data_IF_025025897773
#
_entry.id   IF_025025897773
#
_cell.length_a   1.000
_cell.length_b   1.000
_cell.length_c   1.000
_cell.angle_alpha   90.00
_cell.angle_beta   90.00
_cell.angle_gamma   90.00
#
_symmetry.space_group_name_H-M   'P 1'
#
loop_
_entity.id
_entity.type
_entity.pdbx_description
1 polymer ?
#
# COMPACT_ATOMS: atom_id res chain seq x y z
N UNK A 1 -5.61 50.44 -12.74
CA UNK A 1 -6.37 50.21 -11.50
C UNK A 1 -6.29 48.85 -11.48
N UNK A 2 -5.80 48.27 -10.48
CA UNK A 2 -5.26 46.96 -9.95
C UNK A 2 -6.64 45.42 -9.89
N UNK A 3 -6.14 44.58 -10.63
CA UNK A 3 -7.37 43.56 -9.92
C UNK A 3 -6.95 42.23 -10.16
N UNK A 4 -6.28 41.79 -9.19
CA UNK A 4 -6.06 40.30 -8.75
C UNK A 4 -6.15 39.13 -9.79
N UNK A 5 -5.07 38.96 -10.14
CA UNK A 5 -5.26 37.37 -9.58
C UNK A 5 -3.89 37.16 -9.05
N UNK A 6 -4.09 36.59 -8.10
CA UNK A 6 -3.49 36.06 -6.91
C UNK A 6 -3.82 34.59 -6.09
N UNK A 7 -3.21 33.62 -6.25
CA UNK A 7 -4.36 32.26 -6.30
C UNK A 7 -4.46 31.42 -7.43
N UNK A 8 -4.20 30.93 -8.55
CA UNK A 8 -3.74 29.92 -8.75
C UNK A 8 -2.28 29.24 -9.10
N UNK A 9 -2.17 27.70 -8.33
CA UNK A 9 -0.89 27.00 -8.68
C UNK A 9 -0.20 27.09 -7.43
N UNK A 10 -0.39 27.20 -6.09
CA UNK A 10 0.81 26.75 -5.27
C UNK A 10 0.79 25.00 -5.74
N UNK A 11 2.08 24.36 -5.85
CA UNK A 11 2.50 23.32 -5.79
C UNK A 11 1.49 22.39 -4.71
N UNK A 12 0.50 21.34 -4.71
CA UNK A 12 -0.16 20.71 -4.09
C UNK A 12 0.90 19.94 -3.51
N UNK A 13 1.48 20.56 -2.23
CA UNK A 13 2.29 19.79 -0.90
C UNK A 13 1.75 18.87 -0.50
N UNK A 14 1.30 17.53 -0.84
CA UNK A 14 1.06 16.37 -0.13
C UNK A 14 1.80 16.32 0.88
N UNK A 15 1.27 16.38 2.34
CA UNK A 15 2.33 16.08 3.24
C UNK A 15 2.89 14.76 3.44
N UNK A 16 2.34 13.66 3.08
CA UNK A 16 2.95 12.48 2.64
C UNK A 16 4.00 12.72 2.00
N UNK A 17 4.09 12.90 0.94
CA UNK A 17 4.93 13.39 -0.18
C UNK A 17 5.79 14.48 0.69
N UNK A 18 6.00 15.62 1.16
CA UNK A 18 7.16 16.15 1.93
C UNK A 18 7.09 15.25 3.46
N UNK A 19 6.60 14.17 4.17
CA UNK A 19 7.68 13.94 4.69
C UNK A 19 8.21 12.72 4.08
N UNK A 20 7.80 11.75 3.12
CA UNK A 20 8.55 10.94 2.47
C UNK A 20 10.25 11.45 1.95
N UNK A 21 9.82 12.80 1.47
CA UNK A 21 10.96 13.58 1.08
C UNK A 21 12.42 14.02 1.96
N UNK A 22 11.35 14.80 2.89
CA UNK A 22 12.33 15.10 4.29
C UNK A 22 13.26 14.13 4.76
N UNK A 23 12.11 12.98 5.22
CA UNK A 23 12.57 11.89 5.83
C UNK A 23 13.40 10.37 5.35
N UNK A 24 12.87 11.09 3.96
CA UNK A 24 13.83 9.77 3.41
C UNK A 24 15.31 10.47 2.47
N UNK A 25 15.57 11.54 2.57
CA UNK A 25 16.80 12.05 2.28
C UNK A 25 17.46 12.12 3.69
N UNK A 26 17.21 11.84 4.82
CA UNK A 26 17.96 11.67 5.82
C UNK A 26 17.90 10.30 6.21
N UNK A 27 17.57 9.07 5.64
CA UNK A 27 17.64 8.07 5.65
C UNK A 27 19.07 6.59 4.79
N UNK A 28 20.04 8.00 4.62
CA UNK A 28 21.51 7.54 3.95
C UNK A 28 22.47 7.46 5.08
N UNK A 29 22.00 7.03 5.98
CA UNK A 29 22.70 6.98 7.66
C UNK A 29 22.04 5.55 8.08
N UNK A 30 23.04 4.69 8.36
CA UNK A 30 22.51 3.32 9.35
C UNK A 30 21.27 2.41 9.65
N UNK A 31 20.40 3.64 9.87
CA UNK A 31 18.86 3.12 10.04
C UNK A 31 18.55 2.53 8.46
N UNK A 32 17.88 1.19 8.71
CA UNK A 32 17.38 0.74 7.72
C UNK A 32 16.13 0.75 6.89
N UNK A 33 16.07 0.52 5.98
CA UNK A 33 15.34 1.21 4.62
C UNK A 33 13.91 1.34 5.08
N UNK A 34 13.61 2.78 5.54
CA UNK A 34 12.33 3.28 6.02
C UNK A 34 11.47 3.25 4.87
N UNK A 35 11.49 2.75 3.98
CA UNK A 35 10.87 2.75 2.31
C UNK A 35 9.65 1.18 2.65
N UNK A 36 10.34 0.27 3.25
CA UNK A 36 9.59 -0.58 3.79
C UNK A 36 8.30 -0.99 4.94
N UNK A 37 8.29 1.05 5.35
CA UNK A 37 7.86 0.95 6.84
C UNK A 37 5.88 1.08 6.96
N UNK A 38 6.18 1.61 5.18
CA UNK A 38 4.51 2.63 4.57
C UNK A 38 4.15 1.53 3.25
N UNK A 39 3.21 0.44 3.93
CA UNK A 39 2.20 0.06 3.22
C UNK A 39 1.78 1.12 2.36
N UNK A 40 1.51 1.35 1.27
CA UNK A 40 0.21 1.81 0.43
C UNK A 40 -1.21 1.78 1.40
N UNK A 41 -2.10 2.23 1.95
CA UNK A 41 -3.53 2.06 2.49
C UNK A 41 -4.16 1.45 0.90
N UNK A 42 -4.93 0.20 0.76
CA UNK A 42 -5.87 0.40 -0.14
C UNK A 42 -7.12 0.96 -0.08
N UNK A 43 -7.29 1.19 -1.05
CA UNK A 43 -8.48 2.79 -1.23
C UNK A 43 -9.47 2.18 -1.88
N UNK A 44 -10.91 1.89 -2.35
CA UNK A 44 -11.62 1.89 -2.71
C UNK A 44 -13.04 2.85 -3.02
N UNK A 45 -12.80 3.26 -4.19
CA UNK A 45 -13.76 4.30 -4.76
C UNK A 45 -15.32 3.68 -4.93
N UNK A 46 -16.41 4.42 -4.36
CA UNK A 46 -17.80 3.68 -4.30
C UNK A 46 -18.54 5.00 -4.86
N UNK A 47 -19.17 5.00 -5.76
CA UNK A 47 -20.47 6.11 -5.73
C UNK A 47 -21.87 5.51 -5.58
N UNK A 48 -22.18 6.72 -4.92
CA UNK A 48 -23.47 6.87 -4.09
C UNK A 48 -24.33 8.02 -4.72
N UNK A 49 -25.56 7.67 -4.87
CA UNK A 49 -27.37 8.97 -5.19
C UNK A 49 -27.04 9.51 -4.11
N UNK A 50 -27.46 10.94 -4.48
CA UNK A 50 -27.36 11.54 -3.23
C UNK A 50 -28.77 10.93 -2.05
N UNK A 51 -29.99 10.84 -2.96
CA UNK A 51 -30.33 9.65 -1.99
C UNK A 51 -30.28 8.41 -1.09
N UNK A 52 -29.56 8.06 -1.78
CA UNK A 52 -28.71 6.96 -1.44
C UNK A 52 -27.54 7.18 -0.02
N UNK A 53 -26.67 8.25 -0.81
CA UNK A 53 -26.20 8.88 1.13
C UNK A 53 -26.85 9.54 2.21
N UNK A 54 -28.35 10.34 1.76
CA UNK A 54 -28.91 10.93 2.62
C UNK A 54 -30.10 9.94 3.09
N UNK A 55 -30.39 8.81 3.06
CA UNK A 55 -30.87 7.76 3.24
C UNK A 55 -30.97 6.43 3.95
N UNK A 56 -29.02 6.36 3.54
CA UNK A 56 -28.45 4.99 4.02
C UNK A 56 -28.66 3.99 2.70
N UNK A 57 -27.52 2.90 2.62
CA UNK A 57 -28.22 2.25 1.70
C UNK A 57 -26.97 0.52 2.07
N UNK A 58 -27.22 -0.45 1.70
CA UNK A 58 -26.28 -1.49 1.76
C UNK A 58 -25.74 -1.49 0.54
N UNK A 59 -25.12 -1.52 0.42
CA UNK A 59 -24.04 -2.19 -1.08
C UNK A 59 -22.88 -2.92 -0.77
N UNK A 60 -22.60 -4.34 -1.60
CA UNK A 60 -21.62 -4.99 -1.54
C UNK A 60 -20.45 -4.40 -2.36
N UNK A 61 -19.53 -4.90 -1.87
CA UNK A 61 -17.95 -4.73 -3.02
C UNK A 61 -17.79 -6.41 -2.90
N UNK A 62 -16.75 -6.49 -4.01
CA UNK A 62 -15.82 -7.36 -4.22
C UNK A 62 -14.40 -6.93 -4.42
N UNK A 63 -13.34 -7.37 -3.22
CA UNK A 63 -12.25 -6.85 -3.44
C UNK A 63 -11.69 -8.22 -3.28
N UNK A 64 -10.57 -8.29 -4.23
CA UNK A 64 -8.87 -8.95 -3.87
C UNK A 64 -8.60 -8.61 -3.67
N UNK A 65 -8.02 -9.56 -1.89
CA UNK A 65 -6.98 -9.52 -0.84
C UNK A 65 -6.12 -10.24 -1.39
N UNK A 66 -4.41 -10.45 -1.20
CA UNK A 66 -3.47 -11.48 -0.99
C UNK A 66 -4.15 -11.58 0.99
N UNK A 67 -4.00 -13.15 1.23
CA UNK A 67 -3.95 -13.89 2.32
C UNK A 67 -3.13 -14.61 1.90
N UNK A 68 -2.56 -15.69 3.06
CA UNK A 68 -2.08 -16.66 3.22
C UNK A 68 -2.86 -17.86 2.57
N UNK A 69 -2.39 -18.86 1.83
CA UNK A 69 -2.87 -19.89 1.35
C UNK A 69 -3.51 -21.19 2.13
N UNK A 70 -4.98 -21.33 2.57
CA UNK A 70 -5.77 -22.00 3.44
C UNK A 70 -4.89 -23.62 3.59
N UNK A 71 -4.39 -23.91 1.75
CA UNK A 71 -4.52 -25.46 1.84
C UNK A 71 -2.80 -25.56 2.55
N UNK A 72 -1.96 -24.48 2.36
CA UNK A 72 -0.67 -24.61 3.03
C UNK A 72 0.01 -23.32 3.63
N UNK A 73 -0.82 -22.76 3.95
CA UNK A 73 -0.40 -21.82 5.37
C UNK A 73 0.25 -21.10 5.01
N UNK A 74 0.89 -20.67 3.65
CA UNK A 74 1.62 -19.93 2.77
C UNK A 74 3.12 -20.87 3.02
N UNK A 75 3.23 -21.54 3.06
CA UNK A 75 4.05 -22.73 3.32
C UNK A 75 4.76 -23.45 1.75
N UNK A 76 4.07 -23.08 0.93
CA UNK A 76 4.63 -23.00 -0.87
C UNK A 76 4.68 -24.32 -0.85
N UNK A 77 4.17 -25.76 -0.17
CA UNK A 77 4.22 -26.92 -0.50
C UNK A 77 3.03 -27.74 -0.23
N UNK A 78 2.94 -29.20 -0.73
CA UNK A 78 1.90 -30.34 -0.29
C UNK A 78 1.62 -30.21 0.94
N UNK A 79 0.45 -29.93 1.81
CA UNK A 79 0.52 -30.71 3.29
C UNK A 79 0.75 -32.28 3.15
N UNK A 80 1.79 -32.80 4.16
CA UNK A 80 2.38 -33.95 4.10
C UNK A 80 3.40 -34.15 3.57
N UNK A 81 4.06 -33.35 2.63
CA UNK A 81 5.30 -33.67 1.82
C UNK A 81 6.39 -33.19 2.24
N UNK A 82 7.28 -33.58 2.49
CA UNK A 82 8.73 -33.22 2.79
C UNK A 82 9.58 -32.06 2.47
N UNK A 83 10.11 -30.70 2.49
CA UNK A 83 10.73 -30.09 1.71
C UNK A 83 11.98 -30.55 2.01
N UNK A 84 12.72 -30.47 0.89
CA UNK A 84 14.77 -30.57 0.91
C UNK A 84 15.10 -29.61 0.53
N UNK A 85 15.97 -29.37 1.55
CA UNK A 85 17.13 -28.16 1.26
C UNK A 85 17.57 -28.22 -0.05
N UNK A 86 17.52 -27.03 -1.05
CA UNK A 86 18.25 -26.66 -2.27
C UNK A 86 19.65 -27.09 -1.88
N UNK A 87 20.49 -27.92 -2.67
CA UNK A 87 21.99 -27.63 -3.10
C UNK A 87 22.32 -26.67 -3.56
N UNK A 88 22.13 -26.01 -4.71
CA UNK A 88 22.34 -24.92 -5.39
C UNK A 88 22.00 -23.71 -4.92
N UNK A 89 21.01 -23.06 -4.03
CA UNK A 89 21.07 -22.36 -3.43
C UNK A 89 21.31 -22.35 -1.93
N UNK A 90 21.46 -23.72 -1.23
CA UNK A 90 21.59 -23.71 0.35
C UNK A 90 20.30 -23.17 0.97
N UNK A 91 19.31 -22.80 0.35
CA UNK A 91 18.21 -22.14 1.05
C UNK A 91 18.63 -20.64 1.05
N UNK A 92 19.10 -20.03 0.34
CA UNK A 92 19.26 -18.60 -0.14
C UNK A 92 18.02 -17.93 -1.00
N UNK A 93 18.03 -18.71 -1.99
CA UNK A 93 16.98 -18.65 -2.80
C UNK A 93 17.32 -17.62 -3.86
N UNK A 94 18.90 -17.73 -3.82
CA UNK A 94 19.88 -16.81 -5.08
C UNK A 94 21.19 -17.44 -5.98
#
# INVERSE_FOLDING_TARGET
>A
GAGRQYWSSGPSIDPEELFRKIFGEFSGSSFGDFQSVFDQPQEYIMELTFTQAAKGVNKEIVVNIQDSCERCHGKGHEPGTKVQRCHYCNGTGM
#
